data_IF_677927054692
#
_entry.id   IF_677927054692
#
_cell.length_a   1.000
_cell.length_b   1.000
_cell.length_c   1.000
_cell.angle_alpha   90.00
_cell.angle_beta   90.00
_cell.angle_gamma   90.00
#
_symmetry.space_group_name_H-M   'P 1'
#
loop_
_entity.id
_entity.type
_entity.pdbx_description
1 polymer ?
#
# COMPACT_ATOMS: atom_id res chain seq x y z
N UNK A 1 -17.83 11.38 -3.39
CA UNK A 1 -17.68 10.79 -2.27
C UNK A 1 -18.53 9.12 -1.70
N UNK A 2 -17.70 8.40 -1.49
CA UNK A 2 -18.24 7.27 -1.05
C UNK A 2 -17.43 6.90 0.50
N UNK A 3 -18.71 6.46 1.02
CA UNK A 3 -18.02 6.01 2.83
C UNK A 3 -19.16 4.43 2.96
N UNK A 4 -18.11 4.15 4.29
CA UNK A 4 -18.71 2.60 4.78
C UNK A 4 -17.97 1.40 4.10
N UNK A 5 -18.37 0.28 4.53
CA UNK A 5 -17.71 -0.74 4.26
C UNK A 5 -18.00 -2.08 2.95
N UNK A 6 -16.98 -2.54 2.54
CA UNK A 6 -17.40 -2.74 1.24
C UNK A 6 -16.42 -4.28 1.50
N UNK A 7 -17.21 -5.61 1.26
CA UNK A 7 -16.33 -6.88 1.38
C UNK A 7 -17.02 -7.53 0.23
N UNK A 8 -15.61 -8.05 -0.01
CA UNK A 8 -15.25 -8.93 -1.30
C UNK A 8 -14.93 -10.41 -0.86
N UNK A 9 -15.63 -11.14 -1.33
CA UNK A 9 -15.70 -12.86 -1.33
C UNK A 9 -15.00 -13.60 -2.31
N UNK A 10 -14.45 -13.20 -3.36
CA UNK A 10 -13.69 -13.58 -4.24
C UNK A 10 -12.19 -12.88 -4.38
N UNK A 11 -11.47 -13.43 -5.23
CA UNK A 11 -9.78 -13.00 -5.25
C UNK A 11 -9.81 -11.95 -6.24
N UNK A 12 -10.75 -10.44 -6.00
CA UNK A 12 -10.45 -9.31 -6.70
C UNK A 12 -10.30 -8.14 -5.59
N UNK A 13 -10.22 -7.15 -6.72
CA UNK A 13 -9.63 -5.49 -5.63
C UNK A 13 -11.01 -5.11 -4.58
N UNK A 14 -10.96 -4.88 -3.43
CA UNK A 14 -12.04 -4.54 -2.82
C UNK A 14 -12.49 -2.96 -3.53
N UNK A 15 -11.53 -2.12 -4.03
CA UNK A 15 -11.92 -1.11 -4.83
C UNK A 15 -10.92 -1.03 -6.27
N UNK A 16 -11.48 -0.85 -7.02
CA UNK A 16 -10.75 -0.74 -8.30
C UNK A 16 -10.86 0.12 -9.15
N UNK A 17 -10.29 1.90 -9.49
CA UNK A 17 -9.80 2.25 -10.51
C UNK A 17 -9.31 1.66 -11.66
N UNK A 18 -10.09 1.78 -12.87
CA UNK A 18 -9.15 1.65 -14.65
C UNK A 18 -9.46 2.20 -15.13
N UNK A 19 -9.52 2.11 -16.51
CA UNK A 19 -9.51 2.97 -17.85
C UNK A 19 -9.83 4.66 -17.46
N UNK A 20 -9.11 5.29 -16.98
CA UNK A 20 -8.99 6.63 -16.56
C UNK A 20 -10.19 6.80 -15.16
N UNK A 21 -10.51 5.42 -14.41
CA UNK A 21 -11.68 6.23 -13.48
C UNK A 21 -10.69 6.47 -12.19
N UNK A 22 -12.00 7.62 -11.62
CA UNK A 22 -11.09 8.18 -10.49
C UNK A 22 -12.53 7.85 -9.14
N UNK A 23 -12.16 7.62 -8.06
CA UNK A 23 -12.57 7.44 -7.00
C UNK A 23 -11.93 7.98 -5.83
N UNK A 24 -12.97 8.61 -5.32
CA UNK A 24 -13.19 9.64 -4.29
C UNK A 24 -13.69 8.93 -2.90
N UNK A 25 -13.03 8.42 -1.85
CA UNK A 25 -13.57 8.07 -1.19
C UNK A 25 -13.49 8.52 0.99
N UNK A 26 -13.93 7.96 1.42
CA UNK A 26 -13.65 8.98 2.62
C UNK A 26 -14.32 8.10 3.98
N UNK A 27 -13.18 7.99 5.24
CA UNK A 27 -14.00 6.74 5.94
C UNK A 27 -14.29 5.52 5.80
N UNK A 28 -13.50 4.41 5.26
CA UNK A 28 -13.91 3.20 4.76
C UNK A 28 -13.33 2.10 5.45
N UNK A 29 -13.80 1.06 5.39
CA UNK A 29 -13.22 -0.33 5.58
C UNK A 29 -13.22 -1.33 4.17
N UNK A 30 -12.52 -1.78 3.86
CA UNK A 30 -12.29 -3.18 2.37
C UNK A 30 -11.94 -4.03 3.49
N UNK A 31 -12.77 -5.27 3.17
CA UNK A 31 -12.31 -6.48 3.46
C UNK A 31 -12.10 -7.29 2.34
N UNK A 32 -11.12 -8.11 2.48
CA UNK A 32 -10.41 -9.22 1.48
C UNK A 32 -10.36 -10.59 1.90
N UNK A 33 -10.53 -11.36 0.91
CA UNK A 33 -10.63 -13.42 1.49
C UNK A 33 -8.96 -14.07 2.02
N UNK A 34 -8.27 -12.61 2.32
CA UNK A 34 -6.47 -12.97 1.99
C UNK A 34 -5.98 -13.12 0.96
N UNK A 35 -6.22 -13.37 -0.10
CA UNK A 35 -6.24 -13.49 -1.84
C UNK A 35 -6.09 -12.56 -2.63
N UNK A 36 -7.22 -11.12 -2.16
CA UNK A 36 -7.29 -10.28 -2.45
C UNK A 36 -6.74 -8.74 -2.21
N UNK A 37 -6.73 -7.81 -3.50
CA UNK A 37 -5.94 -6.46 -3.55
C UNK A 37 -7.14 -5.50 -2.74
N UNK A 38 -6.91 -5.11 -1.46
CA UNK A 38 -7.70 -3.56 -0.68
C UNK A 38 -7.87 -2.90 -1.98
N UNK A 39 -6.85 -2.35 -2.75
CA UNK A 39 -7.40 -0.76 -3.43
C UNK A 39 -6.68 -0.91 -4.57
N UNK A 40 -6.57 -1.07 -5.63
CA UNK A 40 -5.84 -1.05 -6.92
C UNK A 40 -6.62 0.31 -7.81
N UNK A 41 -5.82 0.83 -8.50
CA UNK A 41 -5.28 1.78 -9.46
C UNK A 41 -4.56 1.04 -10.81
N UNK A 42 -5.29 1.20 -12.05
CA UNK A 42 -4.63 0.48 -13.15
C UNK A 42 -4.40 1.27 -13.94
N UNK A 43 -3.61 1.63 -14.69
CA UNK A 43 -3.37 1.80 -16.30
C UNK A 43 -3.01 3.63 -15.68
N UNK A 44 -2.75 4.37 -17.01
CA UNK A 44 -2.36 5.75 -16.84
C UNK A 44 -4.13 6.38 -16.33
N UNK A 45 -3.68 7.65 -15.87
CA UNK A 45 -4.88 8.67 -15.07
C UNK A 45 -6.13 7.79 -14.50
N UNK A 46 -6.02 6.47 -14.08
CA UNK A 46 -6.89 6.09 -13.38
C UNK A 46 -6.14 5.80 -11.42
N UNK A 47 -6.86 6.75 -11.22
CA UNK A 47 -6.70 7.42 -9.38
C UNK A 47 -7.57 6.74 -8.16
N UNK A 48 -7.04 7.31 -7.33
CA UNK A 48 -8.09 6.73 -6.06
C UNK A 48 -7.26 7.67 -5.07
N UNK A 49 -8.45 8.21 -4.46
CA UNK A 49 -8.17 9.50 -3.05
C UNK A 49 -8.99 9.11 -2.27
N UNK A 50 -8.17 8.64 -1.06
CA UNK A 50 -8.33 8.06 0.27
C UNK A 50 -8.31 8.85 1.27
N UNK A 51 -9.38 9.57 1.53
CA UNK A 51 -9.62 10.49 2.87
C UNK A 51 -9.94 9.93 4.26
N UNK A 52 -9.80 10.61 5.11
CA UNK A 52 -9.89 10.58 6.55
C UNK A 52 -9.16 8.89 6.81
N UNK A 53 -10.23 7.81 7.23
CA UNK A 53 -9.42 6.71 7.84
C UNK A 53 -10.10 5.77 6.89
N UNK A 54 -8.86 5.10 6.66
CA UNK A 54 -9.25 3.96 5.16
C UNK A 54 -8.17 2.58 6.43
N UNK A 55 -9.38 1.45 6.42
CA UNK A 55 -8.71 0.63 7.23
C UNK A 55 -9.13 -0.57 5.98
N UNK A 56 -7.85 -1.43 5.55
CA UNK A 56 -7.52 -2.81 4.58
C UNK A 56 -7.94 -3.84 4.99
N UNK A 57 -8.78 -4.68 5.60
CA UNK A 57 -8.23 -6.23 6.43
C UNK A 57 -8.31 -7.28 5.00
N UNK A 58 -7.24 -8.48 6.02
CA UNK A 58 -7.31 -9.19 5.00
C UNK A 58 -6.86 -9.47 3.81
N UNK A 59 -6.00 -8.96 3.33
CA UNK A 59 -5.18 -8.52 2.11
C UNK A 59 -4.25 -9.30 1.78
N UNK A 60 -3.89 -10.06 0.52
CA UNK A 60 -2.65 -9.95 -0.38
C UNK A 60 -1.86 -8.59 -0.50
N UNK A 61 -1.90 -7.85 -0.83
CA UNK A 61 -2.31 -6.37 -1.06
C UNK A 61 -3.07 -4.97 -0.64
N UNK A 62 -2.20 -4.74 0.36
CA UNK A 62 -3.59 -3.80 0.91
C UNK A 62 -3.39 -2.49 -0.25
N UNK A 63 -2.30 -1.57 -0.99
CA UNK A 63 -2.91 -0.69 -1.88
C UNK A 63 -1.63 -1.20 -2.92
N UNK A 64 -2.50 -1.56 -3.87
CA UNK A 64 -1.52 -1.56 -5.49
C UNK A 64 -1.90 -0.01 -6.52
N UNK A 65 -0.30 0.15 -7.12
CA UNK A 65 -0.70 0.77 -8.33
C UNK A 65 0.02 0.35 -9.11
N UNK A 66 -0.28 0.08 -10.54
CA UNK A 66 0.20 -0.96 -11.79
C UNK A 66 -0.11 0.18 -13.37
N UNK A 67 1.33 0.65 -13.84
CA UNK A 67 0.96 0.96 -14.78
C UNK A 67 0.70 2.42 -15.45
N UNK A 68 1.33 3.38 -14.44
CA UNK A 68 0.64 4.84 -14.13
C UNK A 68 -0.35 4.97 -13.33
N UNK A 69 -1.05 4.10 -12.45
CA UNK A 69 -2.08 4.21 -11.54
C UNK A 69 -1.52 5.34 -10.42
N UNK A 70 -2.17 5.65 -9.72
CA UNK A 70 -2.16 7.09 -8.26
C UNK A 70 -3.26 6.43 -7.44
N UNK A 71 -2.83 6.16 -6.03
CA UNK A 71 -3.52 6.23 -4.72
C UNK A 71 -2.40 7.52 -4.30
N UNK A 72 -3.70 8.33 -3.25
CA UNK A 72 -3.12 9.17 -2.38
C UNK A 72 -4.13 8.56 -1.19
N UNK A 73 -3.47 8.31 0.14
CA UNK A 73 -4.12 8.41 1.40
C UNK A 73 -3.91 9.14 2.73
N UNK A 74 -4.66 9.39 3.38
CA UNK A 74 -4.55 10.06 4.83
C UNK A 74 -4.23 8.96 5.78
N UNK A 75 -4.82 8.45 6.50
CA UNK A 75 -4.53 7.96 7.56
C UNK A 75 -5.02 6.39 6.67
N UNK A 76 -4.02 5.61 7.24
CA UNK A 76 -4.08 3.77 6.46
C UNK A 76 -3.80 2.70 7.67
N UNK A 77 -4.54 2.03 7.77
CA UNK A 77 -4.35 0.58 8.47
C UNK A 77 -4.37 -0.51 7.27
N UNK A 78 -3.15 -1.45 7.00
CA UNK A 78 -3.67 -2.43 6.05
C UNK A 78 -2.51 -3.59 7.31
N UNK A 79 -3.73 -4.39 7.11
CA UNK A 79 -3.75 -5.96 7.61
C UNK A 79 -3.60 -6.62 6.90
N UNK A 80 -2.50 -7.42 6.83
CA UNK A 80 -2.49 -9.09 5.76
C UNK A 80 -3.44 -9.80 6.34
N UNK A 81 -3.48 -11.01 5.98
CA UNK A 81 -4.00 -12.08 5.78
C UNK A 81 -3.78 -13.05 7.02
N UNK A 82 -3.72 -14.15 7.07
CA UNK A 82 -3.28 -15.45 8.20
C UNK A 82 -2.01 -15.08 8.91
N UNK A 83 -1.59 -15.44 9.75
CA UNK A 83 -0.38 -15.35 9.92
C UNK A 83 0.97 -15.49 8.74
N UNK A 84 1.96 -15.20 9.08
CA UNK A 84 3.55 -15.65 8.19
C UNK A 84 4.12 -16.65 7.79
N UNK A 85 3.00 -17.92 8.44
CA UNK A 85 3.63 -19.30 8.62
C UNK A 85 2.78 -19.71 7.65
N UNK A 86 1.57 -19.74 6.87
CA UNK A 86 0.59 -20.53 6.53
C UNK A 86 0.27 -20.88 4.86
N UNK A 87 1.69 -20.11 3.70
CA UNK A 87 1.49 -20.66 2.57
C UNK A 87 2.74 -19.63 2.03
N UNK A 88 4.07 -20.63 1.40
CA UNK A 88 5.22 -20.09 1.51
C UNK A 88 5.01 -19.36 0.00
N UNK A 89 4.01 -20.02 -1.37
CA UNK A 89 3.90 -19.74 -2.09
C UNK A 89 3.61 -17.80 -2.57
N UNK A 90 3.15 -16.67 -1.98
CA UNK A 90 2.70 -15.82 -1.93
C UNK A 90 2.91 -14.51 -1.00
N UNK A 91 4.05 -13.67 -1.00
CA UNK A 91 4.17 -12.89 -0.66
C UNK A 91 3.41 -11.71 -0.48
N UNK A 92 2.61 -11.55 0.55
CA UNK A 92 1.80 -10.17 1.33
C UNK A 92 2.67 -8.94 1.43
N UNK A 93 1.90 -8.15 0.70
CA UNK A 93 2.37 -6.47 0.43
C UNK A 93 1.78 -5.57 1.19
N UNK A 94 1.96 -4.63 1.63
CA UNK A 94 0.92 -3.34 2.71
C UNK A 94 1.02 -2.57 1.68
N UNK A 95 1.79 -2.11 1.17
CA UNK A 95 1.54 -0.99 -0.51
C UNK A 95 2.69 -1.62 -1.07
N UNK A 96 2.46 -1.95 -2.28
CA UNK A 96 3.18 -1.92 -3.65
C UNK A 96 2.77 -1.12 -4.94
N UNK A 97 3.61 -0.92 -5.72
CA UNK A 97 3.44 -0.01 -6.87
C UNK A 97 4.56 -0.65 -8.14
N UNK A 98 4.14 -0.45 -8.94
CA UNK A 98 4.75 -1.46 -9.91
C UNK A 98 4.64 -0.23 -11.61
N UNK A 99 5.87 -0.24 -12.23
CA UNK A 99 5.64 0.00 -13.47
C UNK A 99 5.59 1.66 -13.66
N UNK A 100 6.27 2.19 -14.58
CA UNK A 100 6.48 3.60 -14.68
C UNK A 100 5.63 4.57 -14.64
N UNK A 101 5.23 5.65 -13.98
CA UNK A 101 4.35 6.67 -13.98
C UNK A 101 3.65 6.14 -12.68
N UNK A 102 3.30 5.14 -12.10
CA UNK A 102 2.88 4.29 -10.88
C UNK A 102 2.99 5.34 -9.63
N UNK A 103 2.50 5.60 -8.94
CA UNK A 103 2.71 6.12 -7.48
C UNK A 103 1.51 6.25 -6.17
N UNK A 104 2.46 5.86 -5.16
CA UNK A 104 1.63 5.93 -3.92
C UNK A 104 2.03 6.69 -3.12
N UNK A 105 1.23 7.90 -2.63
CA UNK A 105 1.64 9.04 -1.92
C UNK A 105 0.87 8.80 -0.73
N UNK A 106 0.90 8.29 0.59
CA UNK A 106 0.84 8.15 1.97
C UNK A 106 1.25 9.83 2.73
N UNK A 107 -0.08 10.25 3.53
CA UNK A 107 0.09 11.75 3.78
C UNK A 107 -0.56 11.47 5.40
N UNK A 108 -1.11 11.03 5.79
CA UNK A 108 -1.40 10.86 6.99
C UNK A 108 -0.44 9.13 8.10
N UNK A 109 -1.43 8.82 9.12
CA UNK A 109 -0.53 8.16 9.89
C UNK A 109 -0.71 6.96 8.90
N UNK A 110 0.22 5.62 8.57
CA UNK A 110 0.23 4.86 8.20
C UNK A 110 0.67 3.41 8.97
N UNK A 111 -0.43 2.17 9.13
CA UNK A 111 0.34 1.26 10.45
C UNK A 111 -0.16 0.18 9.06
N UNK A 112 0.72 -0.74 9.09
CA UNK A 112 0.89 -2.15 8.45
C UNK A 112 1.37 -3.28 9.38
N UNK A 113 0.48 -4.25 9.28
CA UNK A 113 0.74 -5.55 10.36
C UNK A 113 0.25 -6.82 8.98
N UNK A 114 0.29 -7.92 9.47
CA UNK A 114 0.80 -8.87 9.15
C UNK A 114 0.85 -8.91 7.27
N UNK A 115 1.43 -8.58 7.04
CA UNK A 115 2.47 -8.70 5.58
C UNK A 115 3.66 -9.21 5.81
N UNK A 116 4.32 -9.93 4.74
CA UNK A 116 5.44 -10.48 4.48
C UNK A 116 6.50 -9.13 3.89
N UNK A 117 5.90 -8.13 3.36
CA UNK A 117 6.56 -7.01 3.11
C UNK A 117 5.97 -5.69 2.94
N UNK A 118 6.50 -4.68 3.83
CA UNK A 118 5.66 -3.55 4.00
C UNK A 118 5.48 -2.85 3.00
N UNK A 119 6.05 -2.28 2.11
CA UNK A 119 6.35 -1.26 0.81
C UNK A 119 7.28 -2.10 -0.11
N UNK A 120 6.62 -1.85 -1.16
CA UNK A 120 7.59 -2.61 -2.24
C UNK A 120 7.58 -1.61 -3.67
N UNK A 121 8.69 -1.36 -4.55
CA UNK A 121 8.37 -0.58 -5.47
C UNK A 121 9.03 -0.82 -6.69
N UNK A 122 8.83 -1.48 -8.20
CA UNK A 122 9.65 -2.04 -9.24
C UNK A 122 9.34 -0.83 -10.34
N UNK A 123 10.35 -1.00 -11.03
CA UNK A 123 10.41 -0.39 -12.54
C UNK A 123 9.84 0.68 -12.59
N UNK A 124 10.63 1.38 -12.13
CA UNK A 124 10.62 3.35 -12.06
C UNK A 124 8.93 3.90 -11.20
N UNK A 125 8.76 2.51 -10.86
CA UNK A 125 6.99 3.23 -9.59
C UNK A 125 7.69 4.02 -8.09
N UNK A 126 6.94 4.81 -8.14
CA UNK A 126 7.23 5.38 -6.73
C UNK A 126 6.54 5.22 -5.54
N UNK A 127 6.78 5.47 -3.92
CA UNK A 127 6.21 5.07 -3.00
C UNK A 127 6.44 6.51 -2.44
N UNK A 128 5.71 7.53 -2.36
CA UNK A 128 6.25 8.29 -1.57
C UNK A 128 5.56 8.95 -0.42
N UNK A 129 6.38 8.96 1.06
CA UNK A 129 5.93 9.20 2.57
C UNK A 129 6.05 10.44 2.69
N UNK A 130 4.90 11.25 2.76
CA UNK A 130 4.78 12.72 3.66
C UNK A 130 4.92 12.72 5.04
N UNK A 131 4.00 13.44 5.60
CA UNK A 131 4.00 13.59 6.90
C UNK A 131 3.51 12.40 7.55
N UNK A 132 3.92 11.13 7.15
CA UNK A 132 3.52 10.04 7.80
C UNK A 132 4.21 9.31 8.90
N UNK A 133 3.59 8.55 9.72
CA UNK A 133 4.23 7.25 10.56
C UNK A 133 3.73 6.66 10.12
N UNK A 134 5.17 5.43 9.86
CA UNK A 134 4.83 3.93 9.80
C UNK A 134 5.18 2.95 10.99
N UNK A 135 4.14 2.64 11.50
CA UNK A 135 3.83 1.92 12.72
C UNK A 135 3.82 0.41 12.64
N UNK A 136 4.97 -0.41 12.56
CA UNK A 136 5.25 -1.61 12.56
C UNK A 136 4.34 -2.49 13.95
N UNK A 137 3.94 -3.87 13.74
CA UNK A 137 3.46 -5.23 14.65
C UNK A 137 3.85 -6.37 13.71
N UNK A 138 4.57 -6.45 12.65
CA UNK A 138 4.91 -8.05 11.95
C UNK A 138 6.42 -7.84 12.06
N UNK A 139 7.21 -9.13 12.35
CA UNK A 139 8.90 -9.03 12.48
C UNK A 139 9.78 -8.90 11.20
N UNK A 140 8.96 -8.24 10.00
CA UNK A 140 9.90 -8.19 8.83
C UNK A 140 9.52 -6.59 8.36
N UNK A 141 10.59 -5.92 8.77
CA UNK A 141 10.59 -4.30 7.50
C UNK A 141 11.35 -4.81 6.63
N UNK A 142 11.06 -5.29 5.41
CA UNK A 142 11.90 -5.63 4.15
C UNK A 142 11.68 -4.98 2.87
N UNK A 143 12.82 -3.71 3.07
CA UNK A 143 12.08 -2.40 1.95
C UNK A 143 12.97 -3.14 0.88
N UNK A 144 12.38 -3.58 -0.36
CA UNK A 144 12.98 -3.72 -1.26
C UNK A 144 12.99 -3.32 -2.45
N UNK A 145 13.86 -2.81 -3.10
CA UNK A 145 14.22 -1.56 -4.29
C UNK A 145 15.11 -2.46 -5.37
N UNK A 146 14.36 -2.93 -6.58
CA UNK A 146 15.45 -2.89 -7.78
C UNK A 146 15.24 -2.12 -8.74
N UNK A 147 15.30 -1.13 -8.70
CA UNK A 147 15.67 -0.24 -9.96
C UNK A 147 17.18 0.86 -9.51
N UNK A 148 17.18 0.79 -10.94
CA UNK A 148 18.75 0.85 -11.08
C UNK A 148 18.94 2.86 -11.03
N UNK A 149 19.16 3.64 -9.98
CA UNK A 149 19.53 4.66 -9.75
C UNK A 149 18.58 6.02 -9.47
N UNK A 150 18.09 5.95 -8.48
CA UNK A 150 18.02 7.52 -7.71
C UNK A 150 18.79 7.75 -6.37
N UNK A 151 19.34 9.03 -6.01
CA UNK A 151 20.53 8.66 -5.32
C UNK A 151 20.20 8.76 -3.79
N UNK A 152 20.64 7.98 -3.03
CA UNK A 152 20.64 8.13 -1.93
C UNK A 152 21.25 9.12 -1.13
N UNK A 153 20.09 10.01 -0.81
CA UNK A 153 20.00 10.99 0.53
C UNK A 153 18.76 10.51 1.30
N UNK A 154 19.19 9.50 2.63
CA UNK A 154 18.21 8.92 3.51
C UNK A 154 18.06 7.64 3.09
N UNK A 155 18.66 6.92 2.17
CA UNK A 155 18.46 5.62 2.25
C UNK A 155 18.12 4.58 3.18
N UNK A 156 17.94 3.96 4.11
CA UNK A 156 17.59 3.38 5.30
C UNK A 156 18.27 1.62 4.94
N UNK A 157 19.69 1.76 5.48
CA UNK A 157 19.85 0.22 5.62
C UNK A 157 19.64 -0.05 6.84
N UNK A 158 19.20 -1.40 7.01
CA UNK A 158 18.49 -1.83 7.55
C UNK A 158 19.25 -2.99 8.80
N UNK A 159 19.25 -2.47 10.18
CA UNK A 159 19.58 -3.24 11.46
C UNK A 159 18.81 -2.77 12.01
N UNK A 160 17.85 -3.15 13.11
CA UNK A 160 16.92 -2.19 14.07
C UNK A 160 16.92 -1.16 13.81
N UNK A 161 15.48 -0.54 12.91
CA UNK A 161 15.12 0.45 12.61
C UNK A 161 14.17 0.98 12.98
N UNK A 162 14.12 1.92 14.35
CA UNK A 162 13.45 2.56 14.88
C UNK A 162 12.96 3.89 14.06
N UNK A 163 11.84 4.19 13.63
CA UNK A 163 12.00 5.36 12.82
C UNK A 163 12.00 6.60 13.50
N UNK A 164 13.04 7.16 13.28
CA UNK A 164 13.05 8.38 13.72
C UNK A 164 13.05 8.92 12.52
N UNK A 165 12.01 10.29 12.36
CA UNK A 165 11.70 11.45 11.73
C UNK A 165 12.33 12.73 11.85
N UNK A 166 13.15 13.12 11.34
CA UNK A 166 13.89 14.43 11.37
C UNK A 166 12.98 15.29 10.54
N UNK A 167 12.20 16.23 11.36
CA UNK A 167 11.79 17.56 10.83
C UNK A 167 12.74 18.63 10.16
N UNK A 168 12.97 18.80 8.66
CA UNK A 168 13.04 19.99 8.32
C UNK A 168 11.83 20.42 7.77
#
# INVERSE_FOLDING_TARGET
MIGGTAIVKNKNAALLAANNGLIDATNITLTTNDKGTGTIALGSDSRIELHGNTTINNTLNGLRTVGGGKIISEDLIVIGGKPINSDHDKKRTGVWTENSGSEIKLTGTTTIQNVDVALSAFEDATIKIGNSTIAKNSDSLDTKSKTSKNVIKDEIKAKKVALAIING
#
